data_IF_879435630212
#
_entry.id   IF_879435630212
#
_cell.length_a   1.000
_cell.length_b   1.000
_cell.length_c   1.000
_cell.angle_alpha   90.00
_cell.angle_beta   90.00
_cell.angle_gamma   90.00
#
_symmetry.space_group_name_H-M   'P 1'
#
loop_
_entity.id
_entity.type
_entity.pdbx_description
1 polymer ?
#
# COMPACT_ATOMS: atom_id res chain seq x y z
N UNK A 1 -2.20 8.19 8.15
CA UNK A 1 -3.96 8.39 7.43
C UNK A 1 -4.18 8.54 6.25
N UNK A 2 -3.73 7.71 5.52
CA UNK A 2 -3.85 8.36 3.80
C UNK A 2 -5.61 8.98 3.29
N UNK A 3 -6.54 8.69 4.33
CA UNK A 3 -7.56 9.21 3.94
C UNK A 3 -7.72 10.76 4.24
N UNK A 4 -6.64 11.44 4.93
CA UNK A 4 -6.80 12.73 5.21
C UNK A 4 -5.70 13.76 4.63
N UNK A 5 -4.97 12.77 3.80
CA UNK A 5 -4.19 13.73 2.45
C UNK A 5 -4.89 13.98 1.22
N UNK A 6 -6.31 14.40 1.70
CA UNK A 6 -7.26 14.91 0.42
C UNK A 6 -7.23 16.28 0.21
N UNK A 7 -6.26 16.30 -0.65
CA UNK A 7 -6.08 17.53 -1.81
C UNK A 7 -4.37 18.07 -1.64
N UNK A 8 -4.31 18.33 -2.89
CA UNK A 8 -2.66 19.17 -2.91
C UNK A 8 -2.50 19.96 -2.08
N UNK A 9 -3.43 20.86 -1.19
CA UNK A 9 -3.04 21.74 -0.36
C UNK A 9 -2.57 20.69 0.97
N UNK A 10 -2.72 19.64 1.53
CA UNK A 10 -2.17 18.98 2.74
C UNK A 10 -0.49 18.32 2.39
N UNK A 11 -0.09 18.28 1.02
CA UNK A 11 1.04 17.78 0.39
C UNK A 11 2.05 19.26 0.97
N UNK A 12 1.60 20.05 1.09
CA UNK A 12 3.01 21.60 1.27
C UNK A 12 3.06 21.50 2.50
N UNK A 13 1.67 21.48 3.90
CA UNK A 13 1.84 21.70 5.09
C UNK A 13 2.70 19.77 5.96
N UNK A 14 2.77 18.95 4.91
CA UNK A 14 2.67 17.71 6.04
C UNK A 14 3.71 16.63 4.65
N UNK A 15 4.90 16.68 5.00
CA UNK A 15 5.58 16.16 4.37
C UNK A 15 5.79 14.63 5.10
N UNK A 16 5.81 13.51 5.24
CA UNK A 16 5.67 12.49 6.55
C UNK A 16 5.74 10.89 5.51
N UNK A 17 7.39 10.55 5.63
CA UNK A 17 7.87 9.70 4.89
C UNK A 17 7.96 8.65 5.89
N UNK A 18 7.79 7.06 5.40
CA UNK A 18 7.87 6.11 6.28
C UNK A 18 8.94 4.84 5.44
N UNK A 19 9.98 4.69 6.31
CA UNK A 19 10.90 3.76 6.07
C UNK A 19 10.81 2.70 7.05
N UNK A 20 10.36 1.44 6.51
CA UNK A 20 10.89 0.22 7.27
C UNK A 20 11.57 -0.88 6.68
N UNK A 21 12.34 -1.69 7.81
CA UNK A 21 13.38 -2.63 7.58
C UNK A 21 13.26 -3.29 8.98
N UNK A 22 13.81 -4.61 9.06
CA UNK A 22 13.45 -5.93 9.69
C UNK A 22 13.85 -4.93 11.05
N UNK A 23 12.65 -5.22 11.72
CA UNK A 23 12.99 -4.56 13.81
C UNK A 23 12.74 -2.93 13.59
N UNK A 24 12.51 -2.45 12.61
CA UNK A 24 12.61 -0.89 12.26
C UNK A 24 11.93 0.01 11.82
N UNK A 25 10.96 0.62 11.92
CA UNK A 25 10.65 1.66 11.47
C UNK A 25 11.11 3.52 12.40
N UNK A 26 11.61 4.27 10.73
CA UNK A 26 11.49 5.55 10.86
C UNK A 26 10.56 6.35 9.95
N UNK A 27 10.09 7.08 11.16
CA UNK A 27 9.31 8.41 10.39
C UNK A 27 9.83 9.48 10.70
N UNK A 28 9.71 10.04 9.32
CA UNK A 28 10.71 11.21 8.87
C UNK A 28 10.14 12.34 7.96
N UNK A 29 10.66 13.58 8.11
CA UNK A 29 9.72 14.45 7.42
C UNK A 29 9.50 16.35 8.04
N UNK A 30 8.80 16.77 7.31
CA UNK A 30 8.15 18.11 8.00
C UNK A 30 6.51 18.33 8.08
N UNK A 31 6.66 19.05 9.11
CA UNK A 31 5.17 19.27 9.77
C UNK A 31 5.14 20.10 10.84
N UNK A 32 4.21 20.77 10.25
CA UNK A 32 3.38 22.28 11.02
C UNK A 32 2.37 21.56 11.50
N UNK A 33 2.27 21.38 12.64
CA UNK A 33 0.81 21.28 13.06
C UNK A 33 0.38 21.99 14.91
N UNK A 34 -0.85 22.17 15.10
CA UNK A 34 -0.90 21.99 16.44
C UNK A 34 -1.39 21.30 17.33
N UNK A 35 -1.70 20.01 16.53
CA UNK A 35 -2.01 18.73 17.14
C UNK A 35 -1.30 18.19 17.73
N UNK A 36 -1.59 17.24 18.64
CA UNK A 36 -0.65 16.72 19.51
C UNK A 36 -0.80 15.11 19.07
N UNK A 37 0.32 14.20 18.63
CA UNK A 37 0.08 12.69 17.85
C UNK A 37 0.88 12.03 18.26
N UNK A 38 0.57 11.23 19.13
CA UNK A 38 1.17 9.81 19.13
C UNK A 38 1.73 8.88 18.24
N UNK A 39 3.06 9.64 17.78
CA UNK A 39 3.42 8.79 16.36
C UNK A 39 3.56 7.34 16.41
N UNK A 40 4.31 7.09 17.95
CA UNK A 40 4.95 5.82 17.96
C UNK A 40 3.86 4.66 18.01
N UNK A 41 3.00 5.64 18.87
CA UNK A 41 1.41 4.16 19.25
C UNK A 41 0.83 4.28 17.69
N UNK A 42 0.84 5.00 16.85
CA UNK A 42 0.15 5.26 15.36
C UNK A 42 0.46 4.17 14.64
N UNK A 43 1.69 4.47 14.92
CA UNK A 43 3.02 3.22 14.49
C UNK A 43 2.56 1.52 14.50
N UNK A 44 2.68 1.41 15.93
CA UNK A 44 2.37 0.49 16.32
C UNK A 44 1.16 -0.03 16.12
N UNK A 45 -0.38 0.39 16.24
CA UNK A 45 -1.53 -0.10 15.99
C UNK A 45 -1.61 0.06 14.81
N UNK A 46 -0.58 0.67 13.65
CA UNK A 46 -0.92 0.52 12.14
C UNK A 46 -0.24 -1.38 11.75
N UNK A 47 0.86 -1.44 12.28
CA UNK A 47 1.67 -2.82 12.06
C UNK A 47 0.85 -3.76 12.82
N UNK A 48 0.41 -3.51 14.26
CA UNK A 48 -1.00 -4.60 14.58
C UNK A 48 -1.83 -4.78 13.82
N UNK A 49 -2.20 -3.66 12.77
CA UNK A 49 -3.81 -3.69 12.29
C UNK A 49 -3.25 -4.62 10.74
N UNK A 50 -2.04 -4.78 10.62
CA UNK A 50 -1.69 -5.64 9.24
C UNK A 50 -1.32 -6.70 9.44
N UNK A 51 -1.18 -7.16 10.40
CA UNK A 51 -1.00 -8.41 11.10
C UNK A 51 1.12 -9.52 11.20
N UNK A 52 1.44 -7.78 11.57
CA UNK A 52 2.79 -8.50 12.69
C UNK A 52 2.64 -8.40 13.92
N UNK A 53 2.34 -9.04 14.13
CA UNK A 53 2.14 -9.58 15.68
C UNK A 53 3.58 -10.69 16.38
N UNK A 54 3.83 -11.10 15.55
CA UNK A 54 4.64 -11.65 16.03
C UNK A 54 6.42 -11.79 15.66
N UNK A 55 7.54 -11.90 16.65
CA UNK A 55 8.86 -11.49 16.38
C UNK A 55 9.70 -12.14 15.32
N UNK A 56 8.96 -13.14 14.70
CA UNK A 56 9.47 -14.44 13.58
C UNK A 56 9.10 -13.60 12.25
N UNK A 57 8.13 -12.89 12.20
CA UNK A 57 8.04 -12.60 10.66
C UNK A 57 8.67 -11.52 10.57
N UNK A 58 10.11 -10.71 11.19
CA UNK A 58 10.91 -10.18 11.14
C UNK A 58 10.62 -8.02 11.53
N UNK A 59 9.35 -8.41 11.82
CA UNK A 59 8.86 -7.21 12.43
C UNK A 59 7.98 -7.57 13.34
N UNK A 60 7.52 -6.97 14.46
CA UNK A 60 6.04 -6.90 15.50
C UNK A 60 6.07 -5.67 15.86
N UNK A 61 4.53 -5.40 16.47
CA UNK A 61 4.35 -3.98 16.42
C UNK A 61 4.45 -3.77 18.24
N UNK A 62 5.27 -4.89 19.03
CA UNK A 62 5.47 -4.41 20.20
C UNK A 62 6.72 -4.38 20.55
N UNK A 63 7.83 -5.20 19.85
CA UNK A 63 9.68 -4.93 19.75
C UNK A 63 10.01 -4.16 18.76
N UNK A 64 9.29 -3.73 17.58
CA UNK A 64 10.25 -3.03 16.93
C UNK A 64 10.60 -1.49 17.07
N UNK A 65 11.34 -1.24 16.82
CA UNK A 65 12.14 0.12 16.94
C UNK A 65 11.03 0.94 16.52
N UNK A 66 10.96 2.21 16.50
CA UNK A 66 10.02 3.15 16.42
C UNK A 66 10.86 4.89 16.11
N UNK A 67 11.59 5.42 15.61
CA UNK A 67 11.94 6.39 15.49
C UNK A 67 11.09 7.40 14.73
N UNK A 68 11.48 8.73 15.49
CA UNK A 68 10.28 9.66 15.06
C UNK A 68 11.77 10.74 14.67
N UNK A 69 11.39 11.40 13.71
CA UNK A 69 12.26 12.66 13.34
C UNK A 69 11.42 13.52 12.22
N UNK A 70 10.67 14.07 12.69
CA UNK A 70 10.05 15.33 12.06
C UNK A 70 10.04 16.67 12.81
N UNK A 71 10.33 17.06 12.06
CA UNK A 71 10.81 19.02 12.25
C UNK A 71 9.83 19.67 11.78
N UNK A 72 9.47 21.14 12.02
CA UNK A 72 8.95 22.13 11.03
C UNK A 72 9.27 22.29 9.88
N UNK A 73 8.62 22.60 9.54
CA UNK A 73 8.47 23.45 7.61
C UNK A 73 9.30 24.36 7.95
N UNK A 74 10.41 24.57 6.48
CA UNK A 74 11.21 25.89 6.87
C UNK A 74 10.28 27.67 6.92
N UNK A 75 11.00 27.97 7.51
CA UNK A 75 10.16 29.66 7.40
C UNK A 75 9.80 30.14 5.95
N UNK A 76 11.19 29.90 5.29
CA UNK A 76 11.18 30.51 4.00
C UNK A 76 10.29 30.10 3.37
N UNK A 77 9.81 28.60 3.06
CA UNK A 77 8.98 27.72 2.43
C UNK A 77 7.37 28.05 3.29
N UNK A 78 7.25 27.81 4.00
CA UNK A 78 6.21 28.49 4.94
C UNK A 78 5.59 29.34 4.42
N UNK A 79 6.56 31.14 4.45
CA UNK A 79 5.59 32.19 3.91
C UNK A 79 5.37 31.97 2.52
N UNK A 80 5.16 31.09 1.26
CA UNK A 80 5.01 31.10 0.41
C UNK A 80 2.97 29.95 0.34
N UNK A 81 2.88 29.51 1.78
CA UNK A 81 2.04 28.35 2.31
C UNK A 81 0.83 28.80 3.17
N UNK A 82 1.88 29.74 4.04
CA UNK A 82 0.86 30.43 5.63
C UNK A 82 0.02 31.80 4.76
N UNK A 83 0.63 32.35 3.82
CA UNK A 83 0.22 34.10 2.98
C UNK A 83 -0.87 33.56 1.95
N UNK A 84 -1.37 32.19 1.87
CA UNK A 84 -2.64 32.07 1.69
C UNK A 84 -3.83 32.86 1.48
N UNK A 85 -3.89 33.94 1.19
CA UNK A 85 -5.74 34.71 1.10
C UNK A 85 -6.37 33.75 1.05
N UNK A 86 -7.44 33.86 1.17
CA UNK A 86 -8.54 33.38 0.97
C UNK A 86 -8.77 32.81 -0.68
N UNK A 87 -7.82 33.22 -1.46
CA UNK A 87 -7.63 32.49 -2.66
C UNK A 87 -6.69 31.11 -2.84
N UNK A 88 -7.78 30.06 -2.75
CA UNK A 88 -6.56 29.03 -2.97
C UNK A 88 -6.15 28.66 -4.67
N UNK A 89 -6.02 29.68 -5.41
CA UNK A 89 -5.23 29.82 -6.46
C UNK A 89 -4.42 30.42 -6.38
N UNK A 90 -3.86 31.18 -5.66
CA UNK A 90 -2.30 31.79 -5.18
C UNK A 90 -1.79 31.03 -3.90
N UNK A 91 -2.03 29.88 -3.45
CA UNK A 91 -1.25 28.90 -2.62
C UNK A 91 -0.21 28.75 -3.39
N UNK A 92 0.98 28.87 -2.46
CA UNK A 92 2.80 28.27 -3.02
C UNK A 92 2.26 26.96 -2.84
N UNK A 93 3.37 26.52 -3.34
CA UNK A 93 4.11 24.32 -2.94
C UNK A 93 5.09 24.87 -2.15
N UNK A 94 4.83 23.78 -1.40
CA UNK A 94 6.23 23.41 -0.09
C UNK A 94 7.56 22.98 -0.70
N UNK A 95 7.18 22.65 -2.17
CA UNK A 95 8.34 21.91 -3.21
C UNK A 95 7.35 21.63 -4.46
N UNK A 96 8.55 21.37 -5.20
CA UNK A 96 8.34 21.01 -6.55
C UNK A 96 7.68 19.90 -6.75
N UNK A 97 7.12 19.69 -7.60
CA UNK A 97 6.30 18.82 -7.80
C UNK A 97 5.71 18.42 -9.54
N UNK A 98 5.61 17.23 -10.54
CA UNK A 98 4.84 16.78 -11.18
C UNK A 98 4.05 15.99 -11.13
N UNK A 99 3.10 15.73 -11.48
CA UNK A 99 1.98 14.63 -11.47
C UNK A 99 1.45 14.26 -12.72
N UNK A 100 0.95 13.19 -13.07
CA UNK A 100 0.16 12.45 -13.84
C UNK A 100 -0.79 11.58 -13.42
N UNK A 101 -1.71 11.71 -14.40
CA UNK A 101 -3.45 11.27 -14.13
C UNK A 101 -3.18 10.07 -15.66
N UNK A 102 -4.03 9.35 -15.39
CA UNK A 102 -4.32 7.52 -16.16
C UNK A 102 -5.57 7.01 -15.61
N UNK A 103 -6.53 7.10 -16.46
CA UNK A 103 -7.28 5.98 -16.87
C UNK A 103 -7.65 5.59 -17.54
N UNK A 104 -8.53 4.28 -17.87
CA UNK A 104 -8.36 3.11 -19.24
C UNK A 104 -10.30 2.74 -18.67
N UNK A 105 -10.79 2.28 -19.55
CA UNK A 105 -12.29 1.75 -19.64
C UNK A 105 -11.99 -0.18 -19.79
N UNK A 106 -10.69 -0.24 -19.12
CA UNK A 106 -10.32 -2.18 -19.11
C UNK A 106 -11.12 -2.54 -18.33
N UNK A 107 -11.01 -2.04 -16.73
CA UNK A 107 -11.87 -2.23 -15.92
C UNK A 107 -13.20 -1.30 -15.25
N UNK A 108 -14.13 -1.99 -14.83
CA UNK A 108 -14.59 -1.05 -14.03
C UNK A 108 -14.43 0.36 -13.34
N UNK A 109 -13.11 -0.03 -12.15
CA UNK A 109 -12.57 1.26 -11.51
C UNK A 109 -11.35 2.18 -12.09
N UNK A 110 -11.71 1.99 -13.62
CA UNK A 110 -11.31 2.88 -15.12
C UNK A 110 -9.56 2.68 -14.71
N UNK A 111 -9.10 1.45 -14.37
CA UNK A 111 -7.95 0.75 -14.32
C UNK A 111 -6.80 0.02 -15.12
N UNK A 112 -5.78 -0.09 -15.32
CA UNK A 112 -5.32 -1.03 -16.50
C UNK A 112 -5.68 -2.54 -15.73
N UNK A 113 -6.11 -3.68 -17.07
CA UNK A 113 -6.44 -4.49 -15.91
C UNK A 113 -5.43 -5.36 -15.56
N UNK A 114 -3.73 -5.21 -15.93
CA UNK A 114 -3.00 -6.00 -15.26
C UNK A 114 -2.32 -5.40 -14.06
N UNK A 115 -2.74 -3.92 -13.29
CA UNK A 115 -2.32 -3.95 -11.77
C UNK A 115 -4.01 -4.06 -10.88
N UNK A 116 -4.60 -3.93 -11.49
CA UNK A 116 -6.10 -4.02 -10.90
C UNK A 116 -6.13 -5.70 -10.59
N UNK A 117 -5.70 -6.62 -12.00
CA UNK A 117 -5.86 -8.02 -11.20
C UNK A 117 -4.85 -8.20 -9.74
N UNK A 118 -3.30 -7.43 -10.15
CA UNK A 118 -2.18 -8.01 -9.17
C UNK A 118 -2.75 -7.58 -8.15
N UNK A 119 -3.50 -6.50 -8.06
CA UNK A 119 -4.19 -5.42 -6.44
C UNK A 119 -4.83 -6.54 -6.15
N UNK A 120 -6.16 -7.06 -7.07
CA UNK A 120 -6.69 -8.24 -6.69
C UNK A 120 -6.06 -9.51 -5.89
N UNK A 121 -5.23 -9.92 -6.18
CA UNK A 121 -4.68 -10.82 -5.79
C UNK A 121 -4.10 -10.61 -4.08
N UNK A 122 -3.36 -9.80 -4.15
CA UNK A 122 -2.69 -9.49 -3.04
C UNK A 122 -4.11 -9.12 -1.83
N UNK A 123 -5.15 -7.98 -2.37
CA UNK A 123 -5.88 -8.51 -1.17
C UNK A 123 -6.89 -9.61 -0.81
N UNK A 124 -7.10 -10.40 -2.04
CA UNK A 124 -7.29 -12.09 -1.78
C UNK A 124 -6.41 -12.64 -0.71
N UNK A 125 -5.28 -12.50 -0.64
CA UNK A 125 -4.21 -13.06 -0.34
C UNK A 125 -4.52 -12.64 1.14
N UNK A 126 -4.31 -11.33 1.39
CA UNK A 126 -4.69 -10.67 2.88
C UNK A 126 -6.02 -11.47 3.79
N UNK A 127 -6.64 -11.56 2.56
CA UNK A 127 -8.42 -11.62 3.47
C UNK A 127 -8.48 -13.15 3.92
N UNK A 128 -7.85 -13.81 3.29
CA UNK A 128 -7.65 -15.86 3.54
C UNK A 128 -6.51 -15.78 4.52
N UNK A 129 -5.64 -14.92 4.90
CA UNK A 129 -4.74 -14.52 5.88
C UNK A 129 -5.72 -14.39 7.38
N UNK A 130 -6.46 -13.12 6.91
CA UNK A 130 -7.11 -12.53 7.94
C UNK A 130 -8.47 -13.42 8.54
N UNK A 131 -8.59 -14.13 7.92
CA UNK A 131 -10.30 -15.55 7.98
C UNK A 131 -9.96 -15.94 8.57
N UNK A 132 -8.06 -16.65 9.03
CA UNK A 132 -7.84 -17.88 9.05
C UNK A 132 -7.95 -19.39 8.15
N UNK A 133 -8.70 -18.87 6.82
CA UNK A 133 -8.25 -19.86 5.51
C UNK A 133 -7.19 -20.27 5.47
N UNK A 134 -6.42 -19.82 5.43
CA UNK A 134 -4.61 -19.98 5.12
C UNK A 134 -3.97 -19.45 6.48
N UNK A 135 -3.52 -19.97 7.57
CA UNK A 135 -3.00 -19.27 8.55
C UNK A 135 -1.65 -19.65 8.69
N UNK A 136 -0.80 -20.53 7.39
CA UNK A 136 0.42 -20.07 7.06
C UNK A 136 0.79 -19.04 6.91
N UNK A 137 0.11 -18.26 5.85
CA UNK A 137 0.24 -17.02 4.77
C UNK A 137 0.47 -15.96 6.19
N UNK A 138 1.80 -14.76 5.97
CA UNK A 138 2.26 -13.82 6.44
C UNK A 138 1.78 -12.68 5.45
N UNK A 139 2.21 -11.40 6.59
CA UNK A 139 1.23 -9.91 5.53
C UNK A 139 2.34 -9.75 4.53
N UNK A 140 3.78 -10.00 4.54
CA UNK A 140 4.24 -9.37 2.76
C UNK A 140 3.70 -10.28 1.95
N UNK A 141 3.43 -9.73 0.80
CA UNK A 141 3.46 -10.61 -0.66
C UNK A 141 3.18 -9.73 -1.56
N UNK A 142 3.89 -10.21 -2.67
CA UNK A 142 3.85 -9.65 -4.26
C UNK A 142 2.98 -10.26 -5.15
N UNK A 143 2.23 -9.33 -6.36
CA UNK A 143 1.81 -10.08 -7.38
C UNK A 143 2.51 -9.25 -8.54
N UNK A 144 2.10 -10.16 -10.11
CA UNK A 144 2.53 -9.62 -11.13
C UNK A 144 1.49 -10.57 -11.75
N UNK A 145 0.50 -10.17 -12.74
CA UNK A 145 0.15 -10.28 -13.75
C UNK A 145 0.43 -9.62 -15.34
N UNK A 146 0.41 -10.70 -15.65
CA UNK A 146 1.07 -10.09 -17.35
C UNK A 146 -0.17 -10.69 -17.88
N UNK A 147 -0.56 -9.79 -19.12
CA UNK A 147 -1.60 -9.86 -20.09
C UNK A 147 -1.05 -9.73 -21.61
N UNK A 148 -1.83 -10.35 -22.46
CA UNK A 148 -1.58 -10.49 -23.80
C UNK A 148 -2.74 -9.37 -24.09
N UNK A 149 -2.77 -8.01 -25.07
CA UNK A 149 -3.64 -7.21 -25.95
C UNK A 149 -3.31 -7.73 -27.36
N UNK A 150 -4.50 -7.43 -27.66
CA UNK A 150 -4.88 -7.38 -29.13
C UNK A 150 -5.96 -6.03 -29.33
N UNK A 151 -5.58 -5.77 -30.61
CA UNK A 151 -5.89 -4.40 -30.99
C UNK A 151 -5.88 -2.99 -29.84
N UNK A 152 -5.34 -2.64 -29.06
CA UNK A 152 -5.51 -2.22 -27.93
C UNK A 152 -6.35 -2.46 -26.80
N UNK A 153 -6.60 -3.88 -26.66
CA UNK A 153 -7.67 -4.21 -25.50
C UNK A 153 -7.15 -5.32 -25.06
N UNK A 154 -7.58 -5.78 -23.53
CA UNK A 154 -6.61 -7.39 -22.74
C UNK A 154 -7.56 -8.08 -23.57
N UNK A 155 -7.06 -8.91 -23.80
CA UNK A 155 -7.29 -10.47 -24.66
C UNK A 155 -7.13 -11.38 -23.67
N UNK A 156 -6.15 -12.02 -23.17
CA UNK A 156 -5.66 -13.18 -22.47
C UNK A 156 -5.11 -12.69 -21.20
N UNK A 157 -4.62 -13.28 -20.13
CA UNK A 157 -4.02 -13.54 -18.61
C UNK A 157 -2.93 -14.54 -19.75
N UNK A 158 -1.54 -14.17 -19.72
CA UNK A 158 -0.49 -15.29 -19.88
C UNK A 158 0.34 -15.37 -19.05
N UNK A 159 0.92 -14.21 -18.22
CA UNK A 159 1.57 -15.44 -16.40
C UNK A 159 0.79 -14.56 -15.33
N UNK A 160 0.78 -15.32 -14.37
CA UNK A 160 0.65 -14.59 -12.95
C UNK A 160 1.52 -15.07 -11.93
N UNK A 161 2.30 -14.24 -11.81
CA UNK A 161 3.91 -14.56 -10.47
C UNK A 161 2.79 -14.27 -8.89
N UNK A 162 2.91 -14.91 -7.80
CA UNK A 162 2.32 -14.73 -6.37
C UNK A 162 3.52 -14.88 -5.79
N UNK A 163 4.01 -14.15 -4.95
CA UNK A 163 4.84 -14.23 -3.94
C UNK A 163 4.41 -13.83 -2.90
N UNK A 164 4.37 -15.01 -1.88
CA UNK A 164 3.92 -14.67 0.05
C UNK A 164 4.68 -15.30 0.77
N UNK A 165 4.80 -14.04 2.02
CA UNK A 165 6.11 -14.46 3.29
C UNK A 165 4.56 -15.61 3.72
N UNK A 166 5.81 -16.63 4.07
CA UNK A 166 4.56 -17.93 4.23
C UNK A 166 5.71 -18.56 6.20
N UNK A 167 4.63 -19.14 7.01
CA UNK A 167 5.28 -20.12 7.67
C UNK A 167 6.52 -20.94 7.35
N UNK A 168 7.43 -21.30 8.08
CA UNK A 168 8.82 -22.35 8.04
C UNK A 168 7.77 -23.85 8.29
N UNK A 169 6.45 -24.28 8.03
CA UNK A 169 6.15 -25.19 8.54
C UNK A 169 6.04 -25.89 7.35
N UNK A 170 7.05 -27.14 6.58
CA UNK A 170 6.91 -28.17 5.68
C UNK A 170 6.05 -28.84 5.21
N UNK A 171 5.10 -28.71 6.51
CA UNK A 171 3.73 -29.48 5.91
C UNK A 171 3.55 -29.15 4.64
N UNK A 172 3.42 -27.89 4.30
CA UNK A 172 2.53 -27.09 3.25
C UNK A 172 3.84 -26.77 1.82
N UNK A 173 3.59 -28.01 1.59
CA UNK A 173 4.92 -27.78 -0.14
C UNK A 173 4.23 -27.08 -1.03
N UNK A 174 4.94 -26.17 -1.54
CA UNK A 174 5.10 -25.34 -2.68
C UNK A 174 3.77 -25.61 -3.79
N UNK A 175 3.18 -26.83 -3.80
CA UNK A 175 1.80 -27.19 -4.76
C UNK A 175 1.29 -27.13 -4.29
N UNK A 176 0.87 -27.83 -2.58
CA UNK A 176 0.26 -27.38 -1.77
C UNK A 176 -0.37 -26.12 -1.75
N UNK A 177 0.16 -25.33 -1.36
CA UNK A 177 0.23 -23.87 -1.62
C UNK A 177 -0.55 -23.17 -2.64
N UNK A 178 0.44 -23.48 -3.82
CA UNK A 178 -0.40 -23.45 -4.89
C UNK A 178 -1.69 -24.06 -5.42
N UNK A 179 -2.10 -24.93 -4.84
CA UNK A 179 -3.54 -25.50 -5.34
C UNK A 179 -4.51 -25.25 -4.54
N UNK A 180 -4.38 -24.62 -2.98
CA UNK A 180 -4.80 -23.81 -2.14
C UNK A 180 -5.00 -22.65 -2.12
N UNK A 181 -4.10 -21.56 -2.87
CA UNK A 181 -4.28 -20.41 -3.61
C UNK A 181 -5.23 -20.32 -4.81
N UNK A 182 -4.90 -21.37 -5.96
CA UNK A 182 -5.60 -21.43 -6.80
C UNK A 182 -6.93 -21.53 -6.92
N UNK A 183 -7.72 -22.72 -6.27
CA UNK A 183 -8.75 -23.01 -5.38
C UNK A 183 -9.90 -22.06 -4.69
N UNK A 184 -9.18 -21.16 -4.02
CA UNK A 184 -9.79 -19.91 -3.50
C UNK A 184 -9.63 -18.25 -4.07
N UNK A 185 -8.72 -18.21 -5.33
CA UNK A 185 -8.17 -17.15 -6.38
C UNK A 185 -9.49 -17.41 -7.61
N UNK A 186 -9.58 -18.85 -8.16
CA UNK A 186 -10.07 -18.88 -9.72
C UNK A 186 -11.59 -18.33 -9.32
N UNK A 187 -12.22 -18.86 -7.77
CA UNK A 187 -13.52 -18.20 -8.46
C UNK A 187 -14.04 -16.40 -7.93
N UNK A 188 -13.10 -15.67 -8.35
CA UNK A 188 -13.01 -14.50 -7.95
C UNK A 188 -12.78 -13.35 -9.39
N UNK A 189 -11.76 -14.38 -10.17
CA UNK A 189 -10.68 -14.23 -11.58
C UNK A 189 -11.75 -14.61 -13.18
N UNK A 190 -12.87 -14.36 -12.65
CA UNK A 190 -13.53 -14.83 -14.24
C UNK A 190 -13.62 -13.60 -14.96
N UNK A 191 -12.32 -13.69 -15.90
CA UNK A 191 -12.82 -12.80 -16.60
C UNK A 191 -14.24 -13.04 -17.49
N UNK A 192 -14.90 -12.12 -18.53
CA UNK A 192 -15.87 -11.88 -19.09
C UNK A 192 -15.62 -13.16 -20.07
N UNK A 193 -16.05 -14.03 -20.60
CA UNK A 193 -15.45 -15.06 -21.36
C UNK A 193 -16.70 -14.48 -22.51
N UNK A 194 -16.13 -13.68 -23.24
CA UNK A 194 -16.39 -13.72 -24.40
C UNK A 194 -17.15 -14.89 -25.47
N UNK A 195 -18.37 -15.08 -25.52
CA UNK A 195 -19.05 -15.87 -26.49
C UNK A 195 -18.78 -15.36 -27.46
#
# INVERSE_FOLDING_TARGET
DVERSRGLGDVYKRQAETLTNTGLVVLAGEITTNAHVDYIQVARDTIKRIGYDNTEYGIDYKGCAVMVCYDKQSNDIAQGVDHASDDHLNTGAGDQGLMFGYACDETPELMPAPIHYAHRLVERQAQLRKDGRLPFLRPDAKSQVTMRYVDGKPHSIDTVVLSTQHSPDQSETPTKMKDSFIAVSYTHLTLPTSD
#
